data_IF_037140106456
#
_entry.id   IF_037140106456
#
_cell.length_a   1.000
_cell.length_b   1.000
_cell.length_c   1.000
_cell.angle_alpha   90.00
_cell.angle_beta   90.00
_cell.angle_gamma   90.00
#
_symmetry.space_group_name_H-M   'P 1'
#
loop_
_entity.id
_entity.type
_entity.pdbx_description
1 polymer ?
#
# COMPACT_ATOMS: atom_id res chain seq x y z
N UNK A 1 6.63 31.38 59.47
CA UNK A 1 6.97 30.60 58.82
C UNK A 1 7.33 30.44 57.37
N UNK A 2 7.97 30.90 56.09
CA UNK A 2 8.31 30.85 55.06
C UNK A 2 7.09 29.83 54.04
N UNK A 3 6.80 30.49 53.32
CA UNK A 3 5.68 30.14 53.02
C UNK A 3 5.70 28.83 52.36
N UNK A 4 4.65 27.88 52.60
CA UNK A 4 4.83 26.71 51.90
C UNK A 4 4.53 26.66 50.22
N UNK A 5 5.23 26.40 49.47
CA UNK A 5 4.98 25.59 47.71
C UNK A 5 4.16 24.99 47.98
N UNK A 6 2.39 25.40 47.12
CA UNK A 6 1.90 24.15 46.78
C UNK A 6 2.12 24.59 45.18
N UNK A 7 1.89 22.98 44.58
CA UNK A 7 1.94 22.59 43.50
C UNK A 7 0.44 22.09 43.06
N UNK A 8 0.33 22.35 41.62
CA UNK A 8 -0.72 21.17 41.04
C UNK A 8 -0.36 20.73 40.04
N UNK A 9 -0.49 19.43 39.29
CA UNK A 9 -0.77 18.78 38.36
C UNK A 9 -2.02 19.12 37.47
N UNK A 10 -1.92 19.86 36.26
CA UNK A 10 -3.25 20.19 35.10
C UNK A 10 -2.74 19.90 34.11
N UNK A 11 -3.92 19.20 33.13
CA UNK A 11 -4.00 18.70 31.80
C UNK A 11 -3.53 19.90 30.65
N UNK A 12 -2.64 19.52 29.57
CA UNK A 12 -2.28 20.52 28.57
C UNK A 12 -3.67 21.64 28.04
N UNK A 13 -3.42 22.56 27.92
CA UNK A 13 -4.53 23.98 27.62
C UNK A 13 -5.74 24.03 28.72
N UNK A 14 -5.23 23.49 30.06
CA UNK A 14 -6.01 24.18 31.13
C UNK A 14 -5.38 25.76 31.35
N UNK A 15 -6.19 26.52 31.54
CA UNK A 15 -5.96 27.89 32.08
C UNK A 15 -6.10 28.03 33.95
N UNK A 16 -4.66 28.36 34.26
CA UNK A 16 -5.05 28.41 35.32
C UNK A 16 -4.87 29.61 36.17
N UNK A 17 -5.98 30.26 37.03
CA UNK A 17 -6.09 31.12 37.78
C UNK A 17 -5.45 31.46 39.00
N UNK A 18 -4.55 31.83 39.72
CA UNK A 18 -4.61 32.21 41.00
C UNK A 18 -5.34 32.81 41.73
N UNK A 19 -6.08 33.04 43.15
CA UNK A 19 -6.34 33.63 44.01
C UNK A 19 -5.90 33.20 45.59
N UNK A 20 -6.01 34.43 46.23
CA UNK A 20 -5.01 34.05 47.86
C UNK A 20 -5.84 35.13 48.50
N UNK A 21 -6.07 34.95 50.14
CA UNK A 21 -6.39 35.35 50.95
C UNK A 21 -4.78 35.84 51.66
N UNK A 22 -5.00 37.12 52.68
CA UNK A 22 -4.32 37.13 53.40
C UNK A 22 -4.58 37.86 54.67
N UNK A 23 -3.99 37.63 55.81
CA UNK A 23 -4.71 38.28 57.17
C UNK A 23 -3.23 38.60 58.01
N UNK A 24 -3.78 38.95 58.87
CA UNK A 24 -2.49 39.46 59.89
C UNK A 24 -3.05 38.43 61.42
N UNK A 25 -3.73 37.91 61.46
CA UNK A 25 -3.73 37.00 61.98
C UNK A 25 -3.79 35.61 61.88
N UNK A 26 -2.79 34.82 62.67
CA UNK A 26 -2.98 33.18 62.10
C UNK A 26 -3.78 32.19 61.93
N UNK A 27 -4.29 32.05 61.21
CA UNK A 27 -5.60 31.06 61.02
C UNK A 27 -7.23 31.54 61.26
N UNK A 28 -7.09 32.95 61.49
CA UNK A 28 -8.31 33.70 60.88
C UNK A 28 -9.08 34.28 59.59
N UNK A 29 -9.67 33.13 58.88
CA UNK A 29 -9.42 33.88 57.63
C UNK A 29 -11.28 34.32 57.64
N UNK A 30 -11.79 34.35 58.46
CA UNK A 30 -13.48 35.07 58.58
C UNK A 30 -13.21 36.19 57.79
N UNK A 31 -14.62 36.24 56.80
CA UNK A 31 -15.14 37.76 56.28
C UNK A 31 -14.15 38.28 55.51
N UNK A 32 -12.68 37.56 54.82
CA UNK A 32 -11.72 37.96 54.13
C UNK A 32 -11.91 37.51 52.89
N UNK A 33 -12.15 37.95 52.20
CA UNK A 33 -12.51 38.36 50.24
C UNK A 33 -10.93 37.33 49.94
N UNK A 34 -11.24 36.48 48.73
CA UNK A 34 -9.87 36.50 47.86
C UNK A 34 -9.57 37.59 46.78
N UNK A 35 -8.58 37.65 46.58
CA UNK A 35 -8.34 38.04 45.86
C UNK A 35 -7.38 37.23 44.62
N UNK A 36 -8.23 37.84 43.53
CA UNK A 36 -8.17 36.97 42.38
C UNK A 36 -7.47 37.92 41.50
N UNK A 37 -6.84 37.20 40.26
CA UNK A 37 -6.20 37.96 39.29
C UNK A 37 -6.79 38.80 38.26
N UNK A 38 -8.03 39.64 38.73
CA UNK A 38 -8.64 40.55 38.07
C UNK A 38 -8.35 41.55 39.15
N UNK A 39 -8.09 42.23 40.33
CA UNK A 39 -8.24 43.03 40.69
C UNK A 39 -7.22 42.94 41.69
N UNK A 40 -6.11 44.38 41.31
CA UNK A 40 -4.96 45.10 40.97
C UNK A 40 -3.56 44.75 41.74
N UNK A 41 -3.65 42.89 41.36
CA UNK A 41 -2.47 42.17 42.10
C UNK A 41 -2.28 41.19 40.52
N UNK A 42 -1.21 41.54 40.26
CA UNK A 42 -0.43 40.61 39.08
C UNK A 42 -0.52 39.34 38.84
N UNK A 43 -1.28 38.28 39.68
CA UNK A 43 -1.48 37.06 39.61
C UNK A 43 -1.67 36.84 37.77
N UNK A 44 -0.61 36.30 37.40
CA UNK A 44 -0.77 36.10 36.20
C UNK A 44 -1.69 34.76 35.45
N UNK A 45 -2.76 35.00 34.60
CA UNK A 45 -3.56 33.54 34.67
C UNK A 45 -2.17 33.14 33.52
N UNK A 46 -1.92 31.89 33.35
CA UNK A 46 -1.22 30.82 32.34
C UNK A 46 -1.61 29.44 32.05
N UNK A 47 -1.55 29.36 30.59
CA UNK A 47 -1.87 28.50 30.26
C UNK A 47 -0.84 27.03 30.05
N UNK A 48 -1.09 25.94 30.93
CA UNK A 48 -0.19 25.02 30.48
C UNK A 48 -0.11 24.14 29.27
N UNK A 49 1.14 24.43 28.93
CA UNK A 49 1.40 24.07 27.60
C UNK A 49 2.44 23.19 27.60
N UNK A 50 2.02 21.38 27.55
CA UNK A 50 2.72 20.52 27.37
C UNK A 50 2.70 19.89 26.28
N UNK A 51 3.57 20.24 25.19
CA UNK A 51 3.37 19.82 24.16
C UNK A 51 3.50 18.02 23.93
N UNK A 52 2.32 17.67 23.43
CA UNK A 52 2.52 15.68 22.86
C UNK A 52 2.62 15.48 21.22
N UNK A 53 3.57 15.09 21.07
CA UNK A 53 3.58 14.22 19.73
C UNK A 53 3.07 12.71 19.84
N UNK A 54 1.96 12.68 18.95
CA UNK A 54 1.57 11.17 18.85
C UNK A 54 1.37 11.08 17.44
N UNK A 55 1.28 10.14 16.89
CA UNK A 55 0.85 9.59 14.90
C UNK A 55 0.11 8.68 15.09
N UNK A 56 -0.86 8.46 13.63
CA UNK A 56 -1.15 6.99 13.28
C UNK A 56 -0.73 7.33 11.68
N UNK A 57 -0.32 5.92 11.55
CA UNK A 57 -0.16 5.32 10.41
C UNK A 57 -1.17 4.21 9.25
N UNK A 58 -1.01 4.88 7.73
CA UNK A 58 -1.65 4.41 6.83
C UNK A 58 -0.69 3.66 5.48
N UNK A 59 -0.76 2.55 5.42
CA UNK A 59 0.01 1.94 4.04
C UNK A 59 -0.37 1.80 2.97
N UNK A 60 0.13 1.65 2.01
CA UNK A 60 -0.20 1.42 0.79
C UNK A 60 1.02 0.74 -0.24
N UNK A 61 0.12 -0.57 -0.80
CA UNK A 61 1.14 -1.10 -1.63
C UNK A 61 1.61 -0.50 -3.01
N UNK A 62 1.35 0.84 -3.54
CA UNK A 62 1.22 1.47 -4.67
C UNK A 62 0.62 1.13 -5.74
N UNK A 63 0.31 1.57 -6.73
CA UNK A 63 0.40 1.43 -8.14
C UNK A 63 1.06 0.36 -9.21
N UNK A 64 0.21 -0.96 -9.79
CA UNK A 64 1.14 -1.28 -10.21
C UNK A 64 1.67 -1.06 -11.74
N UNK A 65 2.82 -1.43 -11.75
CA UNK A 65 3.37 -1.07 -13.16
C UNK A 65 4.56 -2.39 -13.46
N UNK A 66 4.58 -3.20 -14.45
CA UNK A 66 5.39 -4.50 -15.08
C UNK A 66 5.80 -5.34 -13.32
N UNK A 67 4.51 -5.68 -13.20
CA UNK A 67 4.63 -6.51 -11.93
C UNK A 67 5.41 -6.02 -10.60
N UNK A 68 5.68 -4.39 -10.69
CA UNK A 68 6.00 -4.22 -9.72
C UNK A 68 5.38 -2.79 -9.25
N UNK A 69 5.22 -2.61 -7.70
CA UNK A 69 4.77 -1.56 -7.27
C UNK A 69 5.81 -0.64 -6.19
N UNK A 70 5.87 0.21 -6.11
CA UNK A 70 6.22 1.32 -4.93
C UNK A 70 5.35 1.30 -3.58
N UNK A 71 5.89 0.90 -2.88
CA UNK A 71 5.02 1.15 -1.37
C UNK A 71 5.07 2.03 -0.90
N UNK A 72 4.18 2.78 -0.10
CA UNK A 72 4.15 3.77 0.83
C UNK A 72 3.67 4.05 2.07
N UNK A 73 3.81 4.41 3.27
CA UNK A 73 3.43 4.73 4.42
C UNK A 73 3.35 6.39 4.35
N UNK A 74 1.83 6.51 5.01
CA UNK A 74 1.41 7.87 5.65
C UNK A 74 1.63 7.98 6.65
N UNK A 75 2.43 9.16 7.41
CA UNK A 75 2.34 9.62 8.62
C UNK A 75 1.19 10.98 9.04
N UNK A 76 0.57 10.80 10.04
CA UNK A 76 -0.47 11.30 10.54
C UNK A 76 0.01 12.23 11.66
N UNK A 77 0.61 13.43 12.24
CA UNK A 77 0.46 13.71 13.41
C UNK A 77 -0.85 13.92 14.36
N UNK A 78 -1.30 13.11 15.37
CA UNK A 78 -2.52 13.52 16.14
C UNK A 78 -2.12 14.10 17.47
N UNK A 79 -0.65 14.49 17.55
CA UNK A 79 -0.21 15.31 18.85
C UNK A 79 -1.44 16.28 18.64
N UNK A 80 -0.75 17.47 19.85
CA UNK A 80 -1.16 19.10 19.66
C UNK A 80 -0.13 19.83 19.41
N UNK A 81 0.94 19.10 19.02
CA UNK A 81 2.41 20.22 18.90
C UNK A 81 2.87 19.87 17.31
N UNK A 82 4.24 20.27 16.85
CA UNK A 82 4.74 19.98 15.67
C UNK A 82 5.40 18.86 16.22
N UNK A 83 5.65 17.80 15.56
CA UNK A 83 6.40 16.92 16.14
C UNK A 83 7.60 16.48 14.90
N UNK A 84 8.06 15.64 14.97
CA UNK A 84 9.43 15.01 14.45
C UNK A 84 9.64 13.89 14.17
N UNK A 85 10.00 13.52 12.74
CA UNK A 85 9.29 11.89 12.51
C UNK A 85 10.59 11.30 12.06
N UNK A 86 10.82 10.63 11.93
CA UNK A 86 11.84 9.14 11.58
C UNK A 86 10.87 7.87 11.11
N UNK A 87 11.36 8.13 9.74
CA UNK A 87 10.43 6.79 9.20
C UNK A 87 11.56 5.94 8.34
N UNK A 88 11.22 4.21 8.67
CA UNK A 88 12.44 3.44 7.97
C UNK A 88 11.27 2.57 6.97
N UNK A 89 12.42 1.92 6.45
CA UNK A 89 11.67 0.74 5.36
C UNK A 89 12.49 -0.20 5.76
N UNK A 90 11.82 -2.04 5.37
CA UNK A 90 12.84 -2.86 5.47
C UNK A 90 12.49 -4.15 4.74
N UNK A 91 12.37 -5.01 4.16
CA UNK A 91 11.97 -6.45 3.58
C UNK A 91 11.69 -7.18 4.08
N UNK A 92 12.81 -7.42 5.05
CA UNK A 92 12.97 -8.50 6.02
C UNK A 92 12.55 -8.48 7.52
N UNK A 93 12.37 -7.21 7.76
CA UNK A 93 11.85 -7.04 9.05
C UNK A 93 12.96 -6.87 10.17
N UNK A 94 14.40 -6.17 9.28
CA UNK A 94 15.35 -6.78 10.27
C UNK A 94 16.69 -5.76 10.01
N UNK A 95 16.65 -5.40 8.77
CA UNK A 95 17.92 -4.64 8.18
C UNK A 95 17.03 -3.76 7.52
N UNK A 96 16.70 -2.51 8.34
CA UNK A 96 16.28 -1.06 7.83
C UNK A 96 16.97 -0.07 7.12
N UNK A 97 16.28 0.55 6.10
CA UNK A 97 16.71 2.13 5.38
C UNK A 97 16.26 2.80 6.09
N UNK A 98 16.69 3.89 5.93
CA UNK A 98 15.99 5.77 6.68
C UNK A 98 14.96 5.89 5.07
N UNK A 99 14.13 6.30 5.19
CA UNK A 99 12.93 7.15 4.32
C UNK A 99 13.38 8.45 4.55
N UNK A 100 13.18 8.85 5.47
CA UNK A 100 13.34 10.03 5.85
C UNK A 100 13.81 10.31 7.82
N UNK A 101 14.16 11.53 7.83
CA UNK A 101 14.98 11.54 9.53
C UNK A 101 14.79 12.85 9.67
N UNK A 102 13.85 13.05 10.91
CA UNK A 102 13.37 14.59 11.33
C UNK A 102 12.47 15.03 10.41
N UNK A 103 11.87 14.80 10.21
CA UNK A 103 11.10 15.19 9.20
C UNK A 103 9.95 16.19 10.16
N UNK A 104 9.54 17.62 10.46
CA UNK A 104 8.51 18.44 10.62
C UNK A 104 7.01 18.27 10.27
N UNK A 105 6.47 17.08 11.07
CA UNK A 105 4.92 17.62 10.91
C UNK A 105 3.73 18.32 11.79
N UNK A 106 3.37 19.26 10.86
CA UNK A 106 2.44 19.89 12.06
C UNK A 106 1.23 18.82 12.78
N UNK A 107 1.14 20.12 13.92
CA UNK A 107 -0.49 18.99 14.33
C UNK A 107 -1.40 19.01 13.23
N UNK A 108 -2.11 17.92 13.37
CA UNK A 108 -2.99 17.52 12.09
C UNK A 108 -2.86 17.63 10.46
N UNK A 109 -1.68 17.26 10.49
CA UNK A 109 -0.78 17.51 9.07
C UNK A 109 -0.66 16.07 8.90
N UNK A 110 -0.66 15.43 7.42
CA UNK A 110 -0.02 14.29 6.91
C UNK A 110 1.16 14.53 6.03
N UNK A 111 2.36 13.36 6.08
CA UNK A 111 3.13 13.03 4.83
C UNK A 111 3.45 12.03 4.87
N UNK A 112 3.23 11.99 3.43
CA UNK A 112 3.72 10.16 2.40
C UNK A 112 5.03 10.02 2.14
N UNK A 113 5.35 8.68 2.50
CA UNK A 113 7.04 8.43 2.72
C UNK A 113 6.82 7.33 1.10
N UNK A 114 7.33 7.38 0.30
CA UNK A 114 7.67 6.21 -0.78
C UNK A 114 8.74 5.53 -0.52
N UNK A 115 9.24 3.98 -0.65
CA UNK A 115 10.15 3.29 -0.88
C UNK A 115 10.88 3.84 -2.01
N UNK A 116 12.42 3.51 -1.49
CA UNK A 116 13.15 4.50 -2.84
C UNK A 116 13.62 3.35 -4.21
N UNK A 117 12.54 1.85 -4.17
CA UNK A 117 12.36 1.46 -4.87
C UNK A 117 11.53 0.38 -5.45
N UNK A 118 10.81 0.06 -6.74
CA UNK A 118 9.81 -0.49 -7.08
C UNK A 118 10.22 -1.86 -6.46
N UNK A 119 9.29 -2.23 -5.67
CA UNK A 119 8.95 -4.35 -5.18
C UNK A 119 8.19 -4.76 -6.21
N UNK A 120 8.82 -6.00 -6.04
CA UNK A 120 7.89 -7.10 -7.42
C UNK A 120 7.09 -7.57 -6.50
N UNK A 121 6.23 -8.14 -6.96
CA UNK A 121 4.73 -8.93 -6.80
C UNK A 121 5.22 -10.21 -5.75
N UNK A 122 4.73 -10.15 -4.68
CA UNK A 122 4.62 -10.76 -3.80
C UNK A 122 5.74 -10.27 -2.37
N UNK A 123 6.41 -9.09 -2.79
CA UNK A 123 7.74 -8.60 -1.78
C UNK A 123 6.75 -8.26 -0.15
N UNK A 124 7.10 -8.46 0.94
CA UNK A 124 6.31 -7.93 2.01
C UNK A 124 7.05 -6.38 2.82
N UNK A 125 6.89 -5.48 2.39
CA UNK A 125 7.24 -4.46 2.90
C UNK A 125 6.97 -4.11 4.25
N UNK A 126 7.52 -3.73 4.85
CA UNK A 126 7.48 -3.40 6.41
C UNK A 126 8.11 -1.65 7.11
N UNK A 127 7.04 -1.20 7.35
CA UNK A 127 7.66 0.36 7.72
C UNK A 127 7.54 0.58 9.13
N UNK A 128 8.49 1.48 10.06
CA UNK A 128 8.14 1.72 11.31
C UNK A 128 8.51 3.16 11.09
N UNK A 129 8.46 3.99 12.66
CA UNK A 129 8.67 5.54 12.77
C UNK A 129 8.75 5.56 14.44
N UNK A 130 9.02 6.36 14.51
CA UNK A 130 9.62 7.22 15.95
C UNK A 130 9.46 8.77 15.50
N UNK A 131 8.98 9.22 16.86
CA UNK A 131 8.54 10.56 16.85
C UNK A 131 8.98 11.29 18.22
N UNK A 132 9.22 12.32 18.08
CA UNK A 132 10.32 13.34 18.99
C UNK A 132 9.62 15.24 18.67
N UNK A 133 9.89 15.28 19.96
CA UNK A 133 8.95 16.76 20.30
C UNK A 133 10.51 17.74 19.53
N UNK A 134 11.80 17.24 19.40
CA UNK A 134 12.84 17.97 18.71
C UNK A 134 13.34 16.52 17.49
N UNK A 135 14.13 17.59 16.79
CA UNK A 135 15.15 16.71 16.14
C UNK A 135 16.88 16.89 16.29
N UNK A 136 16.99 15.82 16.36
CA UNK A 136 16.27 14.28 15.66
C UNK A 136 15.35 13.71 16.83
N UNK A 137 14.70 12.72 15.91
CA UNK A 137 13.57 12.01 17.43
C UNK A 137 14.30 11.30 18.04
N UNK A 138 13.81 11.19 19.60
CA UNK A 138 14.50 10.41 20.36
C UNK A 138 13.96 9.23 21.00
N UNK A 139 12.69 8.88 20.45
CA UNK A 139 11.93 7.90 20.54
C UNK A 139 12.15 6.66 20.45
N UNK A 140 11.63 5.45 20.93
CA UNK A 140 11.89 4.10 20.00
C UNK A 140 10.63 3.94 18.89
N UNK A 141 10.94 3.63 18.07
CA UNK A 141 10.28 2.83 16.83
C UNK A 141 9.23 2.20 17.07
N UNK A 142 8.03 2.43 16.56
CA UNK A 142 6.85 1.56 16.87
C UNK A 142 6.93 0.07 16.16
N UNK A 143 6.54 -1.17 17.09
CA UNK A 143 6.41 -2.00 15.46
C UNK A 143 6.02 -1.85 14.07
N UNK A 144 6.54 -2.83 13.75
CA UNK A 144 6.32 -2.62 12.35
C UNK A 144 4.93 -2.66 11.34
N UNK A 145 4.82 -1.77 10.47
CA UNK A 145 3.79 -1.91 10.12
C UNK A 145 3.97 -2.94 8.48
N UNK A 146 3.36 -3.62 7.96
CA UNK A 146 3.57 -4.45 6.61
C UNK A 146 2.61 -4.39 5.97
N UNK A 147 2.80 -4.13 4.33
CA UNK A 147 2.29 -4.09 3.30
C UNK A 147 2.77 -4.67 2.09
N UNK A 148 1.75 -5.94 1.74
CA UNK A 148 2.42 -6.67 0.50
C UNK A 148 2.08 -5.90 -0.66
N UNK A 149 2.79 -6.19 -1.45
CA UNK A 149 2.78 -5.95 -2.82
C UNK A 149 2.32 -7.34 -3.66
N UNK A 150 1.09 -6.83 -4.58
CA UNK A 150 0.25 -7.40 -5.01
C UNK A 150 -0.25 -7.24 -6.44
N UNK A 151 1.03 -7.25 -7.39
CA UNK A 151 1.38 -6.54 -9.20
C UNK A 151 0.98 -7.79 -9.60
N UNK A 152 0.35 -8.86 -9.95
CA UNK A 152 0.41 -10.21 -10.61
C UNK A 152 1.22 -9.78 -12.28
N UNK A 153 1.92 -10.62 -12.42
CA UNK A 153 2.54 -10.74 -13.83
C UNK A 153 1.68 -11.63 -15.01
N UNK A 154 1.38 -11.56 -15.91
CA UNK A 154 0.65 -12.56 -16.70
C UNK A 154 2.16 -13.38 -16.79
N UNK A 155 2.08 -14.70 -16.75
CA UNK A 155 3.36 -15.31 -17.12
C UNK A 155 2.19 -16.64 -17.89
N UNK A 156 2.34 -16.82 -19.23
CA UNK A 156 1.08 -17.27 -20.05
C UNK A 156 2.23 -18.06 -21.33
N UNK A 157 1.61 -19.08 -21.50
CA UNK A 157 2.26 -20.35 -22.87
C UNK A 157 1.19 -20.64 -23.86
N UNK A 158 1.36 -20.97 -24.74
CA UNK A 158 0.34 -21.68 -25.63
C UNK A 158 1.40 -22.56 -26.52
N UNK A 159 0.76 -23.79 -27.01
CA UNK A 159 1.51 -24.55 -27.76
C UNK A 159 0.29 -25.42 -28.84
N UNK A 160 0.53 -25.57 -30.27
CA UNK A 160 -0.48 -25.95 -30.91
C UNK A 160 0.11 -27.58 -31.54
N UNK A 161 -1.20 -28.09 -31.93
CA UNK A 161 -0.65 -29.67 -32.34
C UNK A 161 -1.59 -29.62 -33.56
N UNK A 162 -1.41 -30.45 -34.37
CA UNK A 162 -2.27 -31.07 -35.86
C UNK A 162 -2.75 -32.24 -35.82
N UNK A 163 -3.18 -33.25 -35.00
CA UNK A 163 -3.85 -34.44 -35.23
C UNK A 163 -3.93 -35.21 -36.63
N UNK A 164 -3.79 -36.66 -36.10
CA UNK A 164 -3.58 -36.91 -37.91
C UNK A 164 -4.92 -37.26 -38.34
N UNK A 165 -4.83 -36.89 -39.89
CA UNK A 165 -5.79 -36.93 -40.83
C UNK A 165 -6.48 -38.05 -40.90
N UNK A 166 -8.21 -37.69 -40.68
CA UNK A 166 -9.24 -39.04 -41.10
C UNK A 166 -10.28 -38.45 -41.78
N UNK A 167 -10.73 -39.13 -42.96
CA UNK A 167 -12.16 -38.87 -43.92
C UNK A 167 -11.63 -37.31 -44.06
N UNK A 168 -10.60 -36.99 -44.15
CA UNK A 168 -10.34 -35.72 -45.20
C UNK A 168 -10.24 -34.50 -44.29
N UNK A 169 -10.06 -34.57 -43.18
CA UNK A 169 -10.08 -33.85 -42.04
C UNK A 169 -9.09 -34.02 -40.49
N UNK A 170 -8.81 -33.21 -40.50
CA UNK A 170 -7.73 -32.63 -39.64
C UNK A 170 -8.14 -32.46 -37.61
N UNK A 171 -8.16 -32.46 -36.87
CA UNK A 171 -8.04 -31.74 -35.34
C UNK A 171 -6.44 -31.08 -35.30
N UNK A 172 -6.97 -29.73 -35.33
CA UNK A 172 -5.72 -28.62 -35.01
C UNK A 172 -6.16 -28.35 -32.85
N UNK A 173 -5.47 -28.42 -32.41
CA UNK A 173 -5.63 -28.46 -30.57
C UNK A 173 -4.58 -27.09 -30.49
N UNK A 174 -5.38 -26.23 -30.11
CA UNK A 174 -4.52 -25.08 -29.10
C UNK A 174 -4.39 -25.35 -27.70
N UNK A 175 -3.47 -25.71 -26.91
CA UNK A 175 -2.95 -25.68 -25.38
C UNK A 175 -2.03 -24.57 -24.71
N UNK A 176 -3.62 -23.81 -24.03
CA UNK A 176 -3.30 -22.19 -23.14
C UNK A 176 -2.85 -22.87 -21.70
N UNK A 177 -1.80 -22.65 -21.26
CA UNK A 177 -0.83 -22.58 -20.08
C UNK A 177 -0.74 -21.50 -19.22
N UNK A 178 -1.18 -21.55 -17.66
CA UNK A 178 -1.10 -19.79 -17.19
C UNK A 178 -0.02 -21.00 -15.70
N UNK A 179 1.08 -19.88 -15.78
CA UNK A 179 1.87 -20.55 -14.80
C UNK A 179 2.50 -19.17 -14.09
N UNK A 180 1.51 -18.15 -13.93
CA UNK A 180 1.56 -16.96 -13.13
C UNK A 180 1.91 -17.25 -11.76
N UNK A 181 2.96 -16.33 -11.29
CA UNK A 181 3.33 -16.62 -9.75
C UNK A 181 2.33 -15.88 -8.76
N UNK A 182 2.13 -15.48 -9.20
CA UNK A 182 0.49 -15.04 -8.25
C UNK A 182 -0.67 -16.15 -8.72
N UNK A 183 -1.48 -16.12 -7.63
CA UNK A 183 -2.47 -17.27 -7.36
C UNK A 183 -3.74 -16.42 -8.33
N UNK A 184 -3.52 -16.08 -9.74
CA UNK A 184 -4.10 -15.27 -10.68
C UNK A 184 -4.59 -16.39 -11.74
N UNK A 185 -5.98 -15.93 -12.26
CA UNK A 185 -6.68 -16.78 -13.32
C UNK A 185 -5.94 -16.09 -14.42
N UNK A 186 -5.78 -16.48 -15.86
CA UNK A 186 -5.58 -16.38 -16.83
C UNK A 186 -6.72 -16.24 -17.79
N UNK A 187 -7.21 -14.81 -18.62
CA UNK A 187 -8.08 -15.31 -19.47
C UNK A 187 -7.80 -14.88 -20.92
N UNK A 188 -7.99 -15.50 -21.71
CA UNK A 188 -7.45 -15.62 -23.03
C UNK A 188 -8.97 -15.18 -24.09
N UNK A 189 -8.67 -14.06 -25.19
CA UNK A 189 -9.13 -14.24 -26.35
C UNK A 189 -8.64 -15.07 -27.42
N UNK A 190 -9.37 -15.59 -27.69
CA UNK A 190 -9.05 -17.08 -28.84
C UNK A 190 -9.35 -17.20 -30.40
N UNK A 191 -8.14 -16.58 -31.61
CA UNK A 191 -8.74 -16.86 -32.81
C UNK A 191 -8.38 -17.72 -33.45
N UNK A 192 -8.86 -18.34 -34.42
CA UNK A 192 -8.45 -19.36 -34.92
C UNK A 192 -8.32 -18.32 -36.98
N UNK A 193 -7.57 -19.29 -37.58
CA UNK A 193 -7.97 -19.18 -39.10
C UNK A 193 -7.47 -20.49 -40.01
N UNK A 194 -7.93 -20.48 -40.99
CA UNK A 194 -7.74 -21.75 -41.66
C UNK A 194 -7.69 -21.31 -43.43
N UNK A 195 -7.08 -19.98 -43.58
CA UNK A 195 -7.03 -19.90 -44.61
C UNK A 195 -5.35 -18.61 -44.65
N UNK A 196 -4.64 -19.60 -43.68
CA UNK A 196 -3.01 -19.13 -43.14
C UNK A 196 -3.26 -17.68 -42.51
N UNK A 197 -4.07 -17.16 -41.72
CA UNK A 197 -4.16 -16.10 -41.28
C UNK A 197 -4.60 -14.57 -42.18
N UNK A 198 -5.01 -14.73 -42.81
CA UNK A 198 -5.91 -14.06 -44.75
C UNK A 198 -7.02 -13.88 -43.83
N UNK A 199 -7.64 -14.51 -43.10
CA UNK A 199 -9.17 -14.41 -42.11
C UNK A 199 -9.25 -14.96 -40.73
N UNK A 200 -9.63 -14.28 -39.56
CA UNK A 200 -9.77 -14.44 -38.58
C UNK A 200 -11.21 -14.91 -37.66
N UNK A 201 -11.58 -16.23 -37.40
CA UNK A 201 -12.53 -16.34 -36.35
C UNK A 201 -12.46 -16.46 -35.20
N UNK A 202 -13.15 -16.02 -34.16
CA UNK A 202 -13.01 -15.91 -33.09
C UNK A 202 -13.68 -17.29 -32.45
N UNK A 203 -12.90 -17.79 -31.30
CA UNK A 203 -12.87 -19.32 -31.15
C UNK A 203 -13.83 -19.21 -29.49
N UNK A 204 -13.42 -18.13 -28.92
CA UNK A 204 -13.36 -17.77 -27.44
C UNK A 204 -13.25 -17.01 -27.21
N UNK A 205 -14.14 -15.72 -26.60
CA UNK A 205 -13.88 -14.67 -26.18
C UNK A 205 -13.41 -14.39 -24.80
N UNK A 206 -13.42 -15.43 -23.86
CA UNK A 206 -12.49 -15.18 -22.49
C UNK A 206 -12.44 -16.14 -21.82
N UNK A 207 -11.37 -17.54 -23.11
CA UNK A 207 -11.08 -18.70 -21.68
C UNK A 207 -10.52 -18.12 -20.76
N UNK A 208 -10.93 -19.12 -19.52
CA UNK A 208 -10.49 -18.80 -18.12
C UNK A 208 -9.55 -20.18 -17.97
N UNK A 209 -8.11 -19.66 -17.52
CA UNK A 209 -6.84 -20.99 -17.01
C UNK A 209 -6.56 -20.44 -15.55
N UNK A 210 -7.03 -21.49 -14.58
CA UNK A 210 -6.53 -21.29 -12.78
C UNK A 210 -5.27 -20.97 -13.37
N UNK A 211 -4.54 -20.48 -12.50
CA UNK A 211 -2.90 -20.48 -11.59
C UNK A 211 -2.87 -22.37 -11.73
N UNK A 212 -1.32 -22.68 -12.69
CA UNK A 212 -1.00 -23.58 -13.03
C UNK A 212 -1.62 -25.27 -13.77
N UNK A 213 -2.40 -24.36 -14.02
CA UNK A 213 -3.25 -25.30 -15.45
C UNK A 213 -3.24 -24.95 -16.76
N UNK A 214 -3.30 -25.91 -17.40
CA UNK A 214 -4.38 -25.74 -18.78
C UNK A 214 -5.44 -26.12 -19.23
N UNK A 215 -5.94 -25.53 -20.42
CA UNK A 215 -6.91 -25.74 -21.32
C UNK A 215 -6.68 -25.98 -22.87
N UNK A 216 -7.26 -26.96 -23.38
CA UNK A 216 -7.60 -27.14 -24.35
C UNK A 216 -8.79 -26.62 -25.09
N UNK A 217 -8.41 -25.82 -26.41
CA UNK A 217 -9.58 -25.31 -27.54
C UNK A 217 -9.31 -26.25 -28.82
N UNK A 218 -9.56 -26.75 -29.77
CA UNK A 218 -10.02 -27.44 -30.46
C UNK A 218 -10.79 -27.35 -32.15
N UNK A 219 -10.30 -27.26 -32.87
CA UNK A 219 -10.87 -26.62 -33.97
C UNK A 219 -10.63 -27.91 -35.45
N UNK A 220 -11.52 -28.59 -35.75
CA UNK A 220 -12.14 -29.27 -37.36
C UNK A 220 -11.42 -28.66 -38.75
N UNK A 221 -10.68 -29.02 -39.12
CA UNK A 221 -9.87 -28.22 -40.52
C UNK A 221 -10.01 -29.23 -41.41
N UNK A 222 -10.57 -28.74 -42.70
CA UNK A 222 -10.56 -29.76 -43.89
C UNK A 222 -8.88 -29.69 -44.75
N UNK A 223 -8.79 -31.25 -45.48
CA UNK A 223 -7.26 -31.14 -46.51
C UNK A 223 -7.45 -29.87 -47.06
N UNK A 224 -5.61 -29.51 -46.75
CA UNK A 224 -5.21 -28.26 -47.56
C UNK A 224 -5.23 -26.78 -46.73
N UNK A 225 -6.12 -26.93 -45.72
CA UNK A 225 -6.33 -25.67 -44.69
C UNK A 225 -5.43 -25.71 -43.67
N UNK A 226 -4.72 -24.11 -44.49
CA UNK A 226 -3.53 -23.39 -43.76
C UNK A 226 -4.10 -22.90 -41.88
N UNK A 227 -4.27 -23.88 -41.24
CA UNK A 227 -4.80 -23.33 -39.88
C UNK A 227 -3.06 -22.70 -38.86
N UNK A 228 -3.87 -21.82 -38.69
CA UNK A 228 -3.13 -20.86 -37.49
C UNK A 228 -3.94 -20.44 -36.58
N UNK A 229 -3.55 -20.34 -35.44
CA UNK A 229 -4.22 -19.47 -33.95
C UNK A 229 -3.19 -18.60 -33.61
N UNK A 230 -4.04 -17.49 -32.75
CA UNK A 230 -3.85 -16.61 -31.96
C UNK A 230 -4.72 -16.30 -30.95
N UNK A 231 -3.89 -15.42 -29.99
CA UNK A 231 -4.63 -15.09 -28.33
C UNK A 231 -3.97 -13.81 -28.04
N UNK A 232 -4.68 -13.22 -27.04
CA UNK A 232 -4.57 -11.91 -26.05
C UNK A 232 -4.38 -12.57 -24.84
N UNK A 233 -3.79 -12.01 -23.95
CA UNK A 233 -3.91 -12.48 -22.85
C UNK A 233 -4.36 -11.20 -21.68
N UNK A 234 -4.94 -11.53 -20.43
CA UNK A 234 -5.20 -10.81 -19.56
C UNK A 234 -5.26 -11.44 -18.13
N UNK A 235 -5.36 -10.68 -16.84
CA UNK A 235 -5.46 -11.16 -15.88
C UNK A 235 -7.03 -10.72 -14.94
N UNK A 236 -7.44 -9.82 -16.49
CA UNK A 236 -9.07 -9.14 -15.92
C UNK A 236 -10.00 -9.85 -16.91
N UNK A 237 -11.15 -10.63 -16.59
CA UNK A 237 -12.01 -10.84 -17.41
C UNK A 237 -12.48 -10.13 -18.76
N UNK A 238 -12.76 -10.38 -19.49
CA UNK A 238 -12.97 -9.40 -20.63
C UNK A 238 -11.81 -8.06 -21.06
N UNK A 239 -10.68 -8.32 -20.91
CA UNK A 239 -10.31 -6.99 -20.95
C UNK A 239 -8.70 -6.96 -21.34
N UNK A 240 -8.73 -7.25 -22.72
CA UNK A 240 -7.94 -7.87 -23.49
C UNK A 240 -6.99 -6.53 -24.47
N UNK A 241 -6.01 -5.85 -23.93
CA UNK A 241 -5.06 -4.91 -24.77
C UNK A 241 -3.42 -5.33 -25.33
N UNK A 242 -3.15 -4.89 -25.79
CA UNK A 242 -1.79 -5.12 -26.56
C UNK A 242 -2.15 -6.05 -27.91
N UNK A 243 -0.93 -6.91 -28.25
CA UNK A 243 -0.88 -7.12 -29.84
C UNK A 243 -1.53 -8.52 -29.67
N UNK A 244 -1.56 -9.14 -30.44
CA UNK A 244 -1.62 -11.17 -30.55
C UNK A 244 -0.54 -11.69 -30.84
N UNK A 245 -0.31 -13.03 -29.90
CA UNK A 245 0.55 -13.55 -30.24
C UNK A 245 -0.11 -14.76 -30.82
N UNK A 246 1.11 -14.83 -32.14
CA UNK A 246 0.24 -16.12 -32.94
C UNK A 246 1.18 -17.31 -32.69
N UNK A 247 0.90 -18.46 -33.77
CA UNK A 247 1.21 -19.45 -33.84
C UNK A 247 3.17 -19.69 -34.58
N UNK A 248 3.28 -18.52 -34.98
CA UNK A 248 5.00 -18.65 -35.44
C UNK A 248 5.64 -18.43 -33.80
N UNK A 249 4.83 -17.55 -33.01
CA UNK A 249 5.52 -17.22 -31.91
C UNK A 249 5.43 -18.21 -30.17
N UNK A 250 4.48 -19.34 -30.89
CA UNK A 250 3.51 -20.68 -29.90
C UNK A 250 5.32 -21.94 -30.06
N UNK A 251 5.02 -21.99 -29.32
CA UNK A 251 6.28 -23.37 -29.04
C UNK A 251 5.29 -24.39 -29.86
N UNK A 252 5.77 -24.86 -30.94
CA UNK A 252 5.05 -25.72 -31.60
C UNK A 252 5.69 -27.18 -31.04
N UNK A 253 4.81 -27.93 -30.20
CA UNK A 253 5.19 -29.69 -30.17
C UNK A 253 5.38 -30.29 -31.40
N UNK A 254 6.99 -30.70 -31.60
CA UNK A 254 6.84 -31.53 -32.46
C UNK A 254 6.95 -32.54 -32.08
#
# INVERSE_FOLDING_TARGET
SPGQLSSISVPHGSAITWRYKSTDTEGDWTGISYVDGTSNVNLNSSTVNCPTVTFTTSTSAGSCSAGSSTPTIEVTNTGNSTGYYDVQWSTDNSTWTTLQDGNAISSGDSETYAVSSAQTHGTTVYFQVRSGTSNPSSGSYTAATAVTVNCPVIDVSASQELGSCSAGAATSTLTLSNSNSANTTAYFLVEFSVDGGSTWTEKEANQSVAKNASETLTQSVSHDAAIQWRYKSSTTSGSFSGSYVTSSDMNSAT
#
